data_IF_981312515435
#
_entry.id   IF_981312515435
#
_cell.length_a   1.000
_cell.length_b   1.000
_cell.length_c   1.000
_cell.angle_alpha   90.00
_cell.angle_beta   90.00
_cell.angle_gamma   90.00
#
_symmetry.space_group_name_H-M   'P 1'
#
loop_
_entity.id
_entity.type
_entity.pdbx_description
1 polymer ?
#
# COMPACT_ATOMS: atom_id res chain seq x y z
N UNK A 1 5.14 4.94 20.01
CA UNK A 1 5.77 4.56 19.02
C UNK A 1 6.38 4.77 18.05
N UNK A 2 7.29 4.33 17.18
CA UNK A 2 7.43 5.40 15.74
C UNK A 2 6.86 4.77 14.57
N UNK A 3 6.17 5.86 14.53
CA UNK A 3 4.97 5.09 12.83
C UNK A 3 5.87 4.46 11.89
N UNK A 4 6.38 2.93 11.62
CA UNK A 4 6.88 2.18 10.89
C UNK A 4 6.32 2.47 9.36
N UNK A 5 4.66 3.01 9.21
CA UNK A 5 4.13 3.47 7.78
C UNK A 5 5.08 4.94 7.61
N UNK A 6 5.19 5.62 8.27
CA UNK A 6 6.02 6.72 7.71
C UNK A 6 7.32 6.41 7.05
N UNK A 7 8.31 5.41 7.61
CA UNK A 7 9.79 5.10 7.16
C UNK A 7 9.25 4.22 6.04
N UNK A 8 8.27 3.94 6.20
CA UNK A 8 8.11 2.99 4.56
C UNK A 8 8.04 4.02 3.49
N UNK A 9 7.50 5.01 3.49
CA UNK A 9 6.53 6.03 2.46
C UNK A 9 7.59 6.92 2.32
N UNK A 10 8.84 7.42 3.33
CA UNK A 10 9.83 8.54 3.50
C UNK A 10 10.85 8.67 2.44
N UNK A 11 10.60 7.43 1.33
CA UNK A 11 11.60 7.23 -0.06
C UNK A 11 10.28 8.02 -1.60
N UNK A 12 8.99 8.38 -1.40
CA UNK A 12 9.01 8.99 -2.33
C UNK A 12 8.48 10.58 -1.87
N UNK A 13 9.32 11.12 -2.87
CA UNK A 13 9.12 12.70 -2.59
C UNK A 13 7.76 13.08 -2.45
N UNK A 14 7.33 14.31 -1.60
CA UNK A 14 6.28 14.76 -0.97
C UNK A 14 5.22 15.51 -2.28
N UNK A 15 4.64 15.89 -3.01
CA UNK A 15 3.98 16.18 -3.73
C UNK A 15 4.08 17.96 -3.70
N UNK A 16 4.52 18.53 -4.47
CA UNK A 16 5.10 19.79 -4.67
C UNK A 16 4.19 20.62 -5.53
N UNK A 17 3.34 19.95 -6.35
CA UNK A 17 2.96 20.91 -7.62
C UNK A 17 4.06 20.72 -8.70
N UNK A 18 4.86 20.96 -8.80
CA UNK A 18 6.22 20.56 -10.01
C UNK A 18 6.79 19.04 -10.45
N UNK A 19 6.74 18.33 -9.44
CA UNK A 19 6.58 16.82 -9.31
C UNK A 19 5.72 15.59 -9.59
N UNK A 20 4.20 15.78 -10.10
CA UNK A 20 4.02 15.15 -10.14
C UNK A 20 3.98 13.47 -10.73
N UNK A 21 4.90 13.66 -11.92
CA UNK A 21 5.49 12.31 -12.75
C UNK A 21 6.75 11.60 -11.82
N UNK A 22 7.09 11.66 -10.50
CA UNK A 22 8.10 11.87 -10.26
C UNK A 22 7.02 10.93 -9.05
N UNK A 23 6.27 11.68 -8.08
CA UNK A 23 5.32 11.37 -7.08
C UNK A 23 4.76 10.51 -7.44
N UNK A 24 3.49 10.48 -8.37
CA UNK A 24 2.60 9.40 -9.44
C UNK A 24 3.37 8.20 -9.04
N UNK A 25 4.59 8.05 -9.98
CA UNK A 25 5.63 7.02 -9.72
C UNK A 25 5.58 6.11 -8.51
N UNK A 26 6.50 7.19 -8.01
CA UNK A 26 6.99 6.69 -6.22
C UNK A 26 5.26 5.76 -5.46
N UNK A 27 4.18 6.59 -6.10
CA UNK A 27 2.88 6.21 -4.86
C UNK A 27 2.99 4.66 -6.14
N UNK A 28 2.96 4.54 -7.40
CA UNK A 28 2.70 3.48 -8.09
C UNK A 28 4.13 2.17 -7.70
N UNK A 29 4.93 2.23 -7.70
CA UNK A 29 5.78 1.46 -7.23
C UNK A 29 5.63 1.38 -5.45
N UNK A 30 5.16 1.69 -4.61
CA UNK A 30 4.38 1.28 -3.20
C UNK A 30 3.40 0.58 -3.00
N UNK A 31 2.32 0.77 -4.29
CA UNK A 31 1.04 0.10 -4.53
C UNK A 31 1.43 -1.13 -4.79
N UNK A 32 2.55 -1.35 -5.52
CA UNK A 32 2.76 -3.02 -6.31
C UNK A 32 3.52 -3.32 -5.45
N UNK A 33 4.94 -2.88 -4.44
CA UNK A 33 5.68 -3.69 -3.78
C UNK A 33 4.62 -4.32 -2.66
N UNK A 34 3.61 -3.70 -2.55
CA UNK A 34 2.42 -4.42 -1.42
C UNK A 34 1.30 -4.96 -2.01
N UNK A 35 1.39 -5.83 -3.70
CA UNK A 35 0.15 -5.86 -4.08
C UNK A 35 -0.99 -5.66 -4.22
N UNK A 36 -0.87 -4.01 -3.87
CA UNK A 36 -2.07 -3.07 -3.63
C UNK A 36 -2.47 -2.84 -4.89
N UNK A 37 -2.35 -2.99 -6.43
CA UNK A 37 -2.77 -2.82 -8.06
C UNK A 37 -4.15 -3.51 -7.82
N UNK A 38 -4.35 -4.82 -8.11
CA UNK A 38 -5.79 -5.44 -8.05
C UNK A 38 -6.57 -4.60 -7.25
N UNK A 39 -6.48 -4.07 -6.42
CA UNK A 39 -7.21 -3.43 -5.08
C UNK A 39 -7.96 -2.44 -5.64
N UNK A 40 -6.48 -1.29 -5.87
CA UNK A 40 -7.00 0.42 -6.66
C UNK A 40 -7.91 -0.05 -7.76
N UNK A 41 -7.54 -1.23 -8.72
CA UNK A 41 -7.91 -1.40 -10.07
C UNK A 41 -9.24 -1.69 -9.92
N UNK A 42 -9.58 -1.66 -8.60
CA UNK A 42 -11.04 -2.62 -8.33
C UNK A 42 -11.05 -4.53 -8.67
N UNK A 43 -10.22 -5.01 -8.93
CA UNK A 43 -10.23 -6.22 -9.77
C UNK A 43 -10.43 -7.19 -8.20
N UNK A 44 -10.14 -6.84 -6.84
CA UNK A 44 -9.88 -7.16 -5.30
C UNK A 44 -10.62 -6.66 -4.91
N UNK A 45 -11.95 -6.97 -3.82
CA UNK A 45 -12.36 -5.89 -3.15
C UNK A 45 -12.02 -6.04 -1.49
N UNK A 46 -11.60 -7.15 -0.86
CA UNK A 46 -10.68 -7.27 -0.17
C UNK A 46 -9.63 -8.70 -0.10
N UNK A 47 -8.94 -8.71 1.30
CA UNK A 47 -8.82 -9.67 1.85
C UNK A 47 -9.69 -11.16 1.58
N UNK A 48 -9.69 -12.30 1.12
CA UNK A 48 -10.55 -13.05 1.89
C UNK A 48 -10.72 -13.35 3.38
N UNK A 49 -11.55 -13.23 3.82
CA UNK A 49 -11.60 -12.97 5.79
C UNK A 49 -10.98 -14.32 6.17
N UNK A 50 -9.76 -14.21 6.51
CA UNK A 50 -9.03 -15.25 6.87
C UNK A 50 -9.64 -15.90 8.74
N UNK A 51 -10.69 -16.25 8.52
CA UNK A 51 -11.60 -17.07 9.26
C UNK A 51 -10.19 -18.18 10.02
N UNK A 52 -8.99 -17.25 10.92
CA UNK A 52 -8.94 -18.02 12.49
C UNK A 52 -9.72 -19.02 12.72
N UNK A 53 -10.05 -19.95 12.30
CA UNK A 53 -11.05 -21.61 12.97
C UNK A 53 -9.65 -21.72 14.26
N UNK A 54 -10.08 -20.57 15.34
CA UNK A 54 -9.36 -21.23 16.66
C UNK A 54 -9.84 -22.94 16.82
N UNK A 55 -8.84 -23.94 16.28
CA UNK A 55 -8.99 -25.06 16.43
C UNK A 55 -9.02 -25.47 17.96
N UNK A 56 -10.25 -25.32 18.61
CA UNK A 56 -10.08 -26.18 20.35
C UNK A 56 -9.57 -27.52 19.97
N UNK A 57 -8.61 -27.48 20.98
CA UNK A 57 -8.37 -28.74 21.40
C UNK A 57 -8.54 -28.94 23.18
#
# INVERSE_FOLDING_TARGET
>A
MVNSSIKEVSHIAKLDGTNFPSWNYGIWMFLEKHKLIPVVNGLEKKPSEVRHSNQAK
#
